data_IF_468757542986
#
_entry.id   IF_468757542986
#
_cell.length_a   1.000
_cell.length_b   1.000
_cell.length_c   1.000
_cell.angle_alpha   90.00
_cell.angle_beta   90.00
_cell.angle_gamma   90.00
#
_symmetry.space_group_name_H-M   'P 1'
#
loop_
_entity.id
_entity.type
_entity.pdbx_description
1 polymer ?
#
# COMPACT_ATOMS: atom_id res chain seq x y z
N UNK A 1 -45.44 -0.57 -53.95
CA UNK A 1 -46.17 -0.46 -52.87
C UNK A 1 -46.25 -0.17 -51.69
N UNK A 2 -45.00 0.98 -51.00
CA UNK A 2 -44.30 0.58 -49.90
C UNK A 2 -45.45 1.36 -49.29
N UNK A 3 -46.37 0.35 -48.10
CA UNK A 3 -46.76 0.76 -47.04
C UNK A 3 -46.51 2.02 -46.09
N UNK A 4 -46.16 2.59 -45.90
CA UNK A 4 -46.63 4.19 -45.22
C UNK A 4 -47.11 3.84 -44.16
N UNK A 5 -45.87 3.68 -42.49
CA UNK A 5 -46.24 3.70 -41.64
C UNK A 5 -47.80 4.37 -40.82
N UNK A 6 -48.45 4.10 -40.40
CA UNK A 6 -49.81 4.75 -39.44
C UNK A 6 -49.39 6.15 -38.78
N UNK A 7 -49.29 7.09 -39.54
CA UNK A 7 -49.34 8.61 -38.59
C UNK A 7 -49.66 8.12 -37.44
N UNK A 8 -48.52 8.94 -36.15
CA UNK A 8 -48.46 8.98 -34.79
C UNK A 8 -50.07 10.28 -34.59
N UNK A 9 -50.53 9.10 -33.25
CA UNK A 9 -51.63 10.07 -32.60
C UNK A 9 -51.51 11.62 -32.51
N UNK A 10 -52.77 12.43 -32.69
CA UNK A 10 -51.81 13.81 -32.07
C UNK A 10 -52.32 14.38 -30.55
N UNK A 11 -51.55 15.16 -29.82
CA UNK A 11 -51.50 15.08 -28.67
C UNK A 11 -53.24 15.17 -27.67
N UNK A 12 -53.73 15.49 -28.12
CA UNK A 12 -55.23 16.05 -28.41
C UNK A 12 -56.20 14.94 -27.94
N UNK A 13 -55.81 14.02 -27.89
CA UNK A 13 -57.12 12.42 -27.68
C UNK A 13 -56.63 12.27 -26.73
N UNK A 14 -56.97 12.81 -25.25
CA UNK A 14 -56.69 12.65 -23.76
C UNK A 14 -56.85 11.32 -23.40
N UNK A 15 -56.76 10.00 -24.33
CA UNK A 15 -56.73 9.15 -23.51
C UNK A 15 -55.41 8.15 -23.71
N UNK A 16 -55.12 7.28 -22.43
CA UNK A 16 -53.85 6.25 -22.10
C UNK A 16 -53.26 5.95 -23.84
N UNK A 17 -52.53 5.70 -24.40
CA UNK A 17 -52.07 5.00 -25.30
C UNK A 17 -52.70 3.86 -25.48
N UNK A 18 -52.96 3.27 -26.18
CA UNK A 18 -53.57 1.76 -26.63
C UNK A 18 -52.30 0.63 -25.60
N UNK A 19 -52.56 -0.26 -25.11
CA UNK A 19 -51.80 -0.98 -23.90
C UNK A 19 -51.68 -2.58 -24.84
N UNK A 20 -52.58 -2.05 -25.61
CA UNK A 20 -53.09 -4.13 -26.23
C UNK A 20 -51.87 -4.04 -27.57
N UNK A 21 -50.43 -4.52 -26.78
CA UNK A 21 -49.54 -5.28 -28.04
C UNK A 21 -47.84 -4.93 -27.66
N UNK A 22 -47.84 -4.30 -26.26
CA UNK A 22 -46.26 -4.37 -25.62
C UNK A 22 -46.13 -5.44 -25.33
N UNK A 23 -44.92 -6.43 -25.68
CA UNK A 23 -44.60 -7.03 -24.76
C UNK A 23 -44.51 -7.12 -23.43
N UNK A 24 -44.64 -7.62 -22.19
CA UNK A 24 -44.54 -7.88 -21.16
C UNK A 24 -43.03 -7.25 -20.83
N UNK A 25 -42.23 -7.54 -21.42
CA UNK A 25 -40.82 -7.50 -21.50
C UNK A 25 -39.85 -5.91 -21.46
N UNK A 26 -41.57 -5.36 -22.26
CA UNK A 26 -40.85 -3.92 -22.68
C UNK A 26 -41.43 -3.34 -21.23
N UNK A 27 -42.16 -3.36 -20.61
CA UNK A 27 -42.80 -2.47 -19.24
C UNK A 27 -41.47 -1.79 -18.55
N UNK A 28 -41.63 -1.19 -17.94
CA UNK A 28 -40.46 -0.32 -16.98
C UNK A 28 -40.27 -0.58 -15.89
N UNK A 29 -41.41 -0.89 -15.37
CA UNK A 29 -41.42 -2.02 -13.82
C UNK A 29 -40.81 -3.07 -13.89
N UNK A 30 -41.31 -3.87 -15.29
CA UNK A 30 -40.79 -5.32 -15.27
C UNK A 30 -39.41 -5.34 -15.50
N UNK A 31 -39.19 -4.60 -16.25
CA UNK A 31 -37.07 -4.45 -16.49
C UNK A 31 -36.75 -4.04 -14.92
N UNK A 32 -37.22 -3.25 -14.50
CA UNK A 32 -36.15 -3.23 -13.10
C UNK A 32 -36.44 -4.00 -12.07
N UNK A 33 -37.38 -5.18 -11.82
CA UNK A 33 -37.68 -5.85 -10.88
C UNK A 33 -37.61 -7.13 -11.29
N UNK A 34 -37.04 -7.60 -13.09
CA UNK A 34 -35.82 -8.76 -13.23
C UNK A 34 -34.35 -8.19 -12.82
N UNK A 35 -33.99 -6.84 -12.86
CA UNK A 35 -32.51 -6.80 -13.16
C UNK A 35 -32.11 -6.66 -11.62
N UNK A 36 -33.31 -6.01 -10.73
CA UNK A 36 -32.95 -6.05 -9.28
C UNK A 36 -33.36 -7.58 -8.49
N UNK A 37 -33.73 -8.53 -9.19
CA UNK A 37 -34.25 -9.67 -8.49
C UNK A 37 -32.41 -10.72 -8.90
N UNK A 38 -32.19 -10.46 -10.80
CA UNK A 38 -30.92 -10.81 -10.49
C UNK A 38 -29.81 -10.48 -9.86
N UNK A 39 -29.35 -9.01 -9.55
CA UNK A 39 -28.77 -8.80 -8.61
C UNK A 39 -28.64 -9.06 -7.48
N UNK A 40 -29.79 -9.38 -6.43
CA UNK A 40 -30.01 -10.10 -5.41
C UNK A 40 -29.57 -11.52 -5.45
N UNK A 41 -29.90 -12.23 -6.60
CA UNK A 41 -29.60 -13.95 -6.69
C UNK A 41 -28.24 -14.03 -6.98
N UNK A 42 -27.50 -13.63 -7.70
CA UNK A 42 -25.60 -13.04 -7.65
C UNK A 42 -25.55 -12.78 -6.23
N UNK A 43 -25.92 -11.56 -5.44
CA UNK A 43 -25.24 -11.39 -4.47
C UNK A 43 -25.45 -12.36 -3.23
N UNK A 44 -26.93 -12.70 -3.20
CA UNK A 44 -27.18 -14.09 -2.62
C UNK A 44 -26.45 -15.35 -2.79
N UNK A 45 -26.07 -15.71 -4.00
CA UNK A 45 -25.07 -16.44 -4.75
C UNK A 45 -23.45 -16.61 -4.38
N UNK A 46 -22.82 -15.35 -4.05
CA UNK A 46 -21.51 -15.05 -4.08
C UNK A 46 -22.01 -14.82 -2.56
N UNK A 47 -22.52 -15.00 -1.65
CA UNK A 47 -22.35 -14.60 -0.09
C UNK A 47 -22.22 -16.15 0.53
N UNK A 48 -23.25 -17.04 -0.51
CA UNK A 48 -23.28 -18.31 -0.23
C UNK A 48 -22.20 -18.90 -0.70
N UNK A 49 -21.49 -18.77 -1.52
CA UNK A 49 -20.40 -19.61 -1.88
C UNK A 49 -19.26 -19.27 -0.81
N UNK A 50 -19.03 -17.96 -0.65
CA UNK A 50 -18.02 -17.32 0.30
C UNK A 50 -18.39 -17.95 1.63
N UNK A 51 -19.12 -17.83 2.41
CA UNK A 51 -19.57 -19.02 3.49
C UNK A 51 -19.08 -20.63 3.16
N UNK A 52 -19.93 -20.96 2.11
CA UNK A 52 -19.53 -22.32 2.19
C UNK A 52 -18.03 -22.81 2.31
N UNK A 53 -17.04 -21.46 1.37
CA UNK A 53 -15.86 -21.49 1.45
C UNK A 53 -15.10 -20.70 2.21
N UNK A 54 -15.61 -20.25 3.24
CA UNK A 54 -15.33 -19.74 4.35
C UNK A 54 -15.34 -20.96 5.63
N UNK A 55 -13.89 -21.56 5.60
CA UNK A 55 -13.25 -22.46 6.60
C UNK A 55 -13.50 -21.14 7.99
N UNK A 56 -14.27 -20.90 8.81
CA UNK A 56 -14.42 -19.70 10.20
C UNK A 56 -13.07 -20.20 10.68
N UNK A 57 -12.25 -21.35 10.94
CA UNK A 57 -11.61 -21.74 11.87
C UNK A 57 -9.95 -20.85 11.26
N UNK A 58 -10.27 -20.04 10.21
CA UNK A 58 -8.90 -19.18 9.42
C UNK A 58 -9.19 -17.72 9.30
N UNK A 59 -10.36 -17.52 9.95
CA UNK A 59 -10.55 -16.30 10.42
C UNK A 59 -9.97 -15.63 11.42
N UNK A 60 -9.71 -16.73 12.66
CA UNK A 60 -8.84 -16.51 13.81
C UNK A 60 -7.68 -15.58 13.46
N UNK A 61 -7.06 -15.31 14.63
CA UNK A 61 -5.48 -14.67 14.85
C UNK A 61 -4.50 -16.15 15.06
N UNK A 62 -5.32 -17.75 14.74
CA UNK A 62 -4.84 -18.67 14.96
C UNK A 62 -3.12 -18.64 13.93
N UNK A 63 -3.49 -18.12 12.82
CA UNK A 63 -2.31 -17.82 11.69
C UNK A 63 -0.79 -17.13 12.53
N UNK A 64 -1.26 -16.35 13.70
CA UNK A 64 -0.25 -15.54 14.04
C UNK A 64 0.69 -16.37 14.94
N UNK A 65 0.02 -17.95 15.50
CA UNK A 65 1.00 -18.48 15.81
C UNK A 65 1.77 -19.90 15.18
N UNK A 66 1.79 -19.77 13.86
CA UNK A 66 2.11 -20.63 12.75
C UNK A 66 3.60 -19.89 12.62
N UNK A 67 4.80 -20.74 12.28
CA UNK A 67 6.11 -20.28 12.04
C UNK A 67 5.66 -19.53 11.08
N UNK A 68 6.79 -17.94 11.34
CA UNK A 68 7.05 -17.33 10.30
C UNK A 68 7.73 -18.16 8.39
N UNK A 69 7.53 -18.31 8.01
CA UNK A 69 8.35 -18.83 6.67
C UNK A 69 9.27 -17.88 5.96
N UNK A 70 9.70 -17.07 6.67
CA UNK A 70 11.01 -15.95 6.48
C UNK A 70 11.56 -15.29 7.51
N UNK A 71 13.20 -15.30 7.07
CA UNK A 71 14.60 -14.99 7.93
C UNK A 71 14.42 -13.39 8.60
N UNK A 72 14.91 -13.16 9.42
CA UNK A 72 14.90 -11.86 9.06
C UNK A 72 16.82 -11.67 8.92
N UNK A 73 16.42 -10.90 7.92
CA UNK A 73 18.10 -10.14 8.18
C UNK A 73 19.16 -9.50 8.64
N UNK A 74 18.58 -9.26 9.16
CA UNK A 74 19.85 -8.71 10.42
C UNK A 74 20.11 -9.38 11.76
N UNK A 75 20.36 -10.57 11.57
CA UNK A 75 21.03 -11.45 12.72
C UNK A 75 21.12 -11.12 13.54
N UNK A 76 22.38 -10.04 13.63
CA UNK A 76 23.48 -9.42 14.16
C UNK A 76 22.72 -8.56 15.52
N UNK A 77 21.07 -8.43 15.42
CA UNK A 77 20.57 -8.07 16.77
C UNK A 77 19.84 -8.73 17.49
N UNK A 78 19.78 -10.29 16.99
CA UNK A 78 18.88 -11.14 17.69
C UNK A 78 18.82 -12.39 16.81
N UNK A 79 19.50 -13.32 17.53
CA UNK A 79 19.44 -15.21 16.81
C UNK A 79 18.60 -15.51 16.86
N UNK A 80 17.31 -15.14 16.17
CA UNK A 80 15.41 -15.50 15.90
C UNK A 80 15.28 -16.16 14.60
N UNK A 81 14.89 -17.71 14.26
CA UNK A 81 14.60 -18.17 13.28
C UNK A 81 13.03 -18.33 12.66
N UNK A 82 12.73 -17.49 11.94
CA UNK A 82 11.64 -17.88 11.44
C UNK A 82 10.90 -19.05 11.30
N UNK A 83 11.48 -20.20 11.24
CA UNK A 83 11.40 -21.75 11.22
C UNK A 83 10.72 -22.24 12.40
N UNK A 84 11.16 -21.60 13.82
CA UNK A 84 10.94 -22.20 15.04
C UNK A 84 10.39 -20.70 15.86
N UNK A 85 10.02 -20.13 15.32
CA UNK A 85 9.75 -18.83 16.30
C UNK A 85 8.17 -18.74 15.86
N UNK A 86 6.85 -18.22 16.39
CA UNK A 86 5.72 -17.59 16.06
C UNK A 86 5.55 -16.53 15.18
N UNK A 87 4.75 -15.94 14.38
CA UNK A 87 4.81 -15.00 13.52
C UNK A 87 4.67 -14.20 14.25
N UNK A 88 3.90 -13.48 15.35
CA UNK A 88 3.96 -12.87 16.62
C UNK A 88 5.34 -12.09 16.83
N UNK A 89 6.55 -13.20 17.32
CA UNK A 89 7.69 -12.86 17.73
C UNK A 89 8.53 -11.93 16.54
N UNK A 90 8.17 -12.62 15.62
CA UNK A 90 8.66 -12.37 14.80
C UNK A 90 8.43 -10.58 14.09
N UNK A 91 7.18 -10.37 14.19
CA UNK A 91 6.97 -8.94 14.02
C UNK A 91 7.57 -8.09 15.12
N UNK A 92 7.29 -8.52 17.04
CA UNK A 92 7.60 -8.09 17.86
C UNK A 92 9.25 -7.18 17.59
N UNK A 93 9.86 -8.69 17.30
CA UNK A 93 11.23 -8.53 16.97
C UNK A 93 11.73 -7.55 15.84
N UNK A 94 10.92 -7.25 14.71
CA UNK A 94 10.70 -6.39 13.84
C UNK A 94 10.85 -4.60 14.24
N UNK A 95 9.51 -4.87 15.00
CA UNK A 95 9.13 -3.71 15.52
C UNK A 95 10.32 -2.85 16.72
N UNK A 96 10.61 -3.99 17.25
CA UNK A 96 11.94 -3.64 17.99
C UNK A 96 12.78 -2.85 17.40
N UNK A 97 13.47 -3.54 16.33
CA UNK A 97 14.22 -3.21 15.65
C UNK A 97 13.98 -1.94 15.46
N UNK A 98 13.62 -1.61 14.35
CA UNK A 98 12.52 -0.23 14.22
C UNK A 98 13.02 0.71 15.03
N UNK A 99 12.60 0.29 16.56
CA UNK A 99 12.62 1.24 17.76
C UNK A 99 13.84 1.64 18.14
N UNK A 100 14.82 1.16 18.23
CA UNK A 100 16.15 1.15 18.50
C UNK A 100 17.08 1.76 17.88
N UNK A 101 16.21 1.63 16.05
CA UNK A 101 17.62 1.85 14.92
C UNK A 101 16.70 3.78 15.33
N UNK A 102 15.46 3.89 14.89
CA UNK A 102 14.95 5.17 15.25
C UNK A 102 15.56 5.70 16.71
N UNK A 103 15.34 5.65 17.77
CA UNK A 103 16.10 6.16 18.39
C UNK A 103 17.61 6.66 18.65
N UNK A 104 18.39 5.53 18.01
CA UNK A 104 19.82 6.77 18.03
C UNK A 104 19.94 7.20 16.47
N UNK A 105 19.39 7.06 15.78
CA UNK A 105 18.93 8.10 14.82
C UNK A 105 18.23 9.25 15.36
N UNK A 106 16.96 9.93 15.97
CA UNK A 106 17.30 10.88 16.54
C UNK A 106 18.16 11.32 17.11
N UNK A 107 18.91 10.72 18.09
CA UNK A 107 19.67 11.81 19.16
C UNK A 107 21.18 12.19 17.62
N UNK A 108 21.27 10.85 16.83
CA UNK A 108 22.40 11.09 15.86
C UNK A 108 22.38 12.76 15.13
N UNK A 109 20.68 12.71 14.54
CA UNK A 109 20.32 13.71 14.06
C UNK A 109 19.97 15.33 14.91
N UNK A 110 19.53 14.92 16.27
CA UNK A 110 19.94 16.08 16.63
C UNK A 110 20.78 16.27 17.27
N UNK A 111 21.58 15.78 17.64
CA UNK A 111 23.41 16.65 17.77
C UNK A 111 23.68 17.29 16.15
N UNK A 112 23.91 16.49 15.06
CA UNK A 112 24.19 17.26 13.83
C UNK A 112 22.98 18.67 13.52
N UNK A 113 22.06 18.36 13.76
CA UNK A 113 20.99 19.12 13.10
C UNK A 113 21.13 20.64 14.27
N UNK A 114 21.24 20.15 15.37
CA UNK A 114 21.37 21.47 16.31
C UNK A 114 23.27 22.28 15.88
N UNK A 115 24.10 21.24 15.75
CA UNK A 115 25.39 21.84 15.55
C UNK A 115 25.62 22.67 13.68
N UNK A 116 25.01 22.18 13.33
CA UNK A 116 24.64 22.87 11.43
C UNK A 116 23.96 24.29 12.10
N UNK A 117 22.97 23.95 12.31
CA UNK A 117 21.76 25.37 13.38
C UNK A 117 22.46 26.24 13.54
N UNK A 118 23.49 25.99 14.66
CA UNK A 118 24.10 26.90 15.70
C UNK A 118 24.99 27.71 14.48
N UNK A 119 25.45 27.05 13.67
CA UNK A 119 26.88 27.17 12.85
C UNK A 119 25.69 28.26 11.80
N UNK A 120 24.74 27.95 11.64
CA UNK A 120 24.45 29.46 10.61
C UNK A 120 24.05 30.49 11.39
N UNK A 121 23.64 30.71 12.38
CA UNK A 121 24.04 31.69 13.54
C UNK A 121 25.23 32.25 13.78
N UNK A 122 26.08 31.67 13.54
CA UNK A 122 27.63 32.61 14.10
C UNK A 122 27.96 33.43 13.02
N UNK A 123 28.63 34.52 13.90
CA UNK A 123 28.84 36.21 13.02
C UNK A 123 30.38 35.40 12.39
N UNK A 124 30.73 34.57 12.06
CA UNK A 124 32.05 34.00 11.13
C UNK A 124 30.84 33.19 9.65
N UNK A 125 31.11 34.48 8.54
CA UNK A 125 30.47 34.30 7.38
C UNK A 125 31.22 32.83 6.86
N UNK A 126 32.77 32.57 7.01
CA UNK A 126 33.03 31.18 6.43
C UNK A 126 31.59 30.57 6.91
N UNK A 127 31.81 30.01 8.33
CA UNK A 127 30.95 28.75 8.73
C UNK A 127 29.49 28.87 8.50
N UNK A 128 29.19 30.32 8.27
CA UNK A 128 27.63 30.36 7.94
C UNK A 128 27.48 29.94 6.63
N UNK A 129 28.26 30.20 5.78
CA UNK A 129 28.23 30.10 4.15
C UNK A 129 28.73 28.13 4.05
N UNK A 130 29.33 27.95 4.47
CA UNK A 130 29.38 26.44 4.83
C UNK A 130 28.16 25.63 5.22
N UNK A 131 27.92 26.02 6.06
CA UNK A 131 26.84 25.21 6.90
C UNK A 131 25.83 24.93 5.85
N UNK A 132 25.24 26.80 5.32
CA UNK A 132 24.32 26.56 4.28
C UNK A 132 25.04 26.34 3.25
N UNK A 133 25.50 26.09 2.63
CA UNK A 133 26.00 24.64 1.15
C UNK A 133 25.63 23.42 1.85
N UNK A 134 26.31 22.98 3.12
CA UNK A 134 25.74 21.18 3.23
C UNK A 134 24.09 20.89 3.26
N UNK A 135 23.36 22.28 3.92
CA UNK A 135 22.22 22.12 4.03
C UNK A 135 21.51 22.03 2.61
N UNK A 136 21.77 23.04 2.04
CA UNK A 136 21.02 23.32 0.64
C UNK A 136 21.36 21.86 -0.34
N UNK A 137 22.71 21.50 -0.16
CA UNK A 137 23.07 20.12 -0.85
C UNK A 137 21.84 19.20 -0.60
N UNK A 138 22.05 18.93 0.07
CA UNK A 138 20.92 17.78 1.32
C UNK A 138 19.86 17.93 1.31
N UNK A 139 19.71 19.69 0.97
CA UNK A 139 18.17 19.13 0.69
C UNK A 139 17.09 19.54 -0.70
N UNK A 140 18.02 19.66 -1.88
CA UNK A 140 17.87 19.84 -3.05
C UNK A 140 18.51 18.85 -3.87
N UNK A 141 18.99 17.62 -3.49
CA UNK A 141 18.87 16.35 -3.73
C UNK A 141 18.44 15.57 -3.98
N UNK A 142 17.70 14.64 -4.54
CA UNK A 142 16.66 13.77 -4.39
C UNK A 142 16.67 12.48 -3.27
N UNK A 143 16.16 12.35 -2.45
CA UNK A 143 16.09 11.43 -1.47
C UNK A 143 16.32 9.93 -2.22
N UNK A 144 16.54 9.73 -3.17
CA UNK A 144 16.56 8.47 -4.00
C UNK A 144 17.94 8.57 -3.86
N UNK A 145 18.48 9.19 -4.82
CA UNK A 145 20.29 9.18 -4.95
C UNK A 145 20.83 8.78 -3.81
N UNK A 146 20.02 10.10 -2.34
CA UNK A 146 21.13 9.73 -1.20
C UNK A 146 20.93 8.12 -0.89
N UNK A 147 19.88 7.41 -0.95
CA UNK A 147 19.13 6.43 -0.45
C UNK A 147 19.88 5.69 -1.24
N UNK A 148 20.47 5.66 -2.78
CA UNK A 148 20.96 4.62 -4.01
C UNK A 148 22.56 4.98 -3.36
N UNK A 149 22.92 6.15 -3.28
CA UNK A 149 24.83 6.33 -3.02
C UNK A 149 25.35 5.44 -1.09
N UNK A 150 23.81 5.93 -0.12
CA UNK A 150 24.75 5.22 0.77
C UNK A 150 24.43 3.47 0.32
N UNK A 151 23.45 3.08 -0.17
CA UNK A 151 23.22 1.27 -0.44
C UNK A 151 24.55 1.07 -0.80
N UNK A 152 24.89 1.80 -2.29
CA UNK A 152 26.17 1.32 -3.46
C UNK A 152 27.70 1.68 -2.21
N UNK A 153 27.74 2.78 -1.58
CA UNK A 153 28.92 3.24 -0.76
C UNK A 153 29.07 1.79 0.66
N UNK A 154 27.75 0.83 1.12
CA UNK A 154 27.81 -0.13 2.05
C UNK A 154 28.15 -1.65 1.54
N UNK A 155 27.74 -1.63 0.11
CA UNK A 155 27.62 -2.74 -0.72
C UNK A 155 29.01 -3.01 -1.56
N UNK A 156 29.67 -1.94 -2.06
CA UNK A 156 30.85 -1.65 -2.54
C UNK A 156 31.67 -2.00 -1.05
N UNK A 157 31.91 -1.15 0.08
CA UNK A 157 32.53 -1.47 1.00
C UNK A 157 32.67 -2.46 1.60
N UNK A 158 31.85 -3.59 1.63
CA UNK A 158 31.66 -5.01 2.05
C UNK A 158 32.40 -5.82 0.65
N UNK A 159 32.01 -5.48 -0.77
CA UNK A 159 32.77 -6.32 -1.47
C UNK A 159 34.14 -6.51 -1.36
N UNK A 160 34.70 -5.17 -1.54
CA UNK A 160 36.38 -4.87 -1.63
C UNK A 160 36.94 -5.41 -0.07
N UNK A 161 36.41 -5.70 0.74
CA UNK A 161 37.12 -6.02 2.06
C UNK A 161 36.70 -7.91 2.34
N UNK A 162 35.42 -7.84 1.87
CA UNK A 162 36.01 -9.63 1.26
C UNK A 162 36.84 -10.23 0.46
N UNK A 163 37.19 -9.38 -0.62
CA UNK A 163 37.74 -9.58 -1.66
C UNK A 163 39.40 -9.90 -1.67
N UNK A 164 39.91 -8.51 -0.15
CA UNK A 164 41.01 -8.71 0.45
C UNK A 164 41.43 -9.62 1.55
N UNK A 165 40.33 -9.67 2.08
CA UNK A 165 40.25 -11.04 3.10
C UNK A 165 40.28 -12.38 2.48
N UNK A 166 39.78 -12.68 1.12
CA UNK A 166 39.78 -13.87 0.82
C UNK A 166 40.69 -13.48 -0.06
N UNK A 167 41.54 -12.62 -0.31
CA UNK A 167 43.04 -13.09 -1.10
C UNK A 167 44.70 -12.91 0.07
N UNK A 168 44.07 -12.63 1.54
CA UNK A 168 45.13 -12.41 2.61
C UNK A 168 45.23 -13.63 3.22
#
# INVERSE_FOLDING_TARGET
MSAQPPAPPSPSDGGPPPSDGVPLFYRRGFRRLLQQGIYVAITALVAWYVYDSLDLREFGFGFLDDPAAFKVGNQWLTDIDGVTNNRITMYLVGVWASLRVVFVAILLSTLVGVLVGVSRLSSNWLVARLAMLYVEIFRNTPLLVQVVLVCAIFRGGGALIEEVVSRG
#
